data_IF_593078862589
#
_entry.id   IF_593078862589
#
_cell.length_a   1.000
_cell.length_b   1.000
_cell.length_c   1.000
_cell.angle_alpha   90.00
_cell.angle_beta   90.00
_cell.angle_gamma   90.00
#
_symmetry.space_group_name_H-M   'P 1'
#
loop_
_entity.id
_entity.type
_entity.pdbx_description
1 polymer ?
#
# COMPACT_ATOMS: atom_id res chain seq x y z
N UNK A 1 -56.06 27.18 25.27
CA UNK A 1 -55.17 26.57 26.14
C UNK A 1 -54.53 25.10 26.16
N UNK A 2 -53.49 25.10 24.94
CA UNK A 2 -52.41 23.82 24.94
C UNK A 2 -51.62 24.05 25.85
N UNK A 3 -51.44 22.94 26.52
CA UNK A 3 -50.90 22.37 27.73
C UNK A 3 -49.60 22.19 27.09
N UNK A 4 -48.45 24.09 27.90
CA UNK A 4 -47.15 24.01 27.84
C UNK A 4 -46.56 22.52 28.42
N UNK A 5 -47.39 21.39 29.46
CA UNK A 5 -46.82 20.78 29.87
C UNK A 5 -46.25 19.53 29.05
N UNK A 6 -47.18 18.94 27.70
CA UNK A 6 -47.03 18.18 26.39
C UNK A 6 -46.08 18.22 25.68
N UNK A 7 -46.06 19.61 25.30
CA UNK A 7 -44.83 20.18 24.14
C UNK A 7 -43.51 19.96 24.95
N UNK A 8 -43.12 20.11 26.28
CA UNK A 8 -41.87 20.03 27.32
C UNK A 8 -41.66 18.16 26.69
N UNK A 9 -42.94 18.01 27.05
CA UNK A 9 -42.43 15.75 27.20
C UNK A 9 -41.99 15.75 25.50
N UNK A 10 -42.54 16.21 24.50
CA UNK A 10 -42.44 15.64 23.44
C UNK A 10 -41.07 16.83 22.49
N UNK A 11 -40.26 17.89 23.04
CA UNK A 11 -39.08 18.25 22.89
C UNK A 11 -38.04 17.58 22.94
N UNK A 12 -38.46 16.56 24.40
CA UNK A 12 -37.02 16.22 25.20
C UNK A 12 -37.47 14.73 24.41
N UNK A 13 -38.24 14.06 24.22
CA UNK A 13 -38.29 13.07 23.26
C UNK A 13 -37.22 13.23 21.73
N UNK A 14 -37.58 14.44 20.57
CA UNK A 14 -37.34 14.31 19.76
C UNK A 14 -35.71 14.76 20.52
N UNK A 15 -35.09 15.37 21.13
CA UNK A 15 -33.43 15.54 21.41
C UNK A 15 -32.85 14.31 21.85
N UNK A 16 -33.35 12.96 22.70
CA UNK A 16 -32.63 12.14 22.25
C UNK A 16 -32.39 10.50 21.33
N UNK A 17 -33.11 11.19 19.83
CA UNK A 17 -33.31 10.85 19.09
C UNK A 17 -32.11 10.54 17.79
N UNK A 18 -30.98 11.93 18.31
CA UNK A 18 -30.13 12.63 17.43
C UNK A 18 -28.95 12.27 17.65
N UNK A 19 -28.71 11.81 19.12
CA UNK A 19 -27.33 11.38 19.71
C UNK A 19 -26.32 9.94 19.28
N UNK A 20 -27.39 9.21 18.34
CA UNK A 20 -26.86 7.96 18.22
C UNK A 20 -26.19 7.66 16.68
N UNK A 21 -25.62 8.70 16.05
CA UNK A 21 -25.34 8.60 14.74
C UNK A 21 -24.17 9.22 14.35
N UNK A 22 -23.26 9.00 15.40
CA UNK A 22 -22.04 9.82 14.73
C UNK A 22 -20.53 8.71 14.58
N UNK A 23 -20.69 8.25 13.27
CA UNK A 23 -19.83 7.64 12.37
C UNK A 23 -18.43 7.52 13.07
N UNK A 24 -18.29 6.28 14.02
CA UNK A 24 -17.19 5.65 14.00
C UNK A 24 -16.41 4.85 12.63
N UNK A 25 -16.01 5.38 11.37
CA UNK A 25 -14.83 4.28 10.86
C UNK A 25 -14.25 5.05 9.78
N UNK A 26 -12.98 6.47 9.85
CA UNK A 26 -12.54 6.66 8.63
C UNK A 26 -11.10 6.26 9.30
N UNK A 27 -11.14 5.08 9.70
CA UNK A 27 -9.57 4.91 10.25
C UNK A 27 -9.14 3.12 9.38
N UNK A 28 -10.05 2.73 8.55
CA UNK A 28 -9.69 1.69 7.86
C UNK A 28 -9.04 2.32 6.21
N UNK A 29 -8.96 3.64 5.37
CA UNK A 29 -9.03 3.36 4.61
C UNK A 29 -7.26 2.82 4.18
N UNK A 30 -6.24 3.32 5.42
CA UNK A 30 -5.00 2.87 5.05
C UNK A 30 -4.11 1.91 5.53
N UNK A 31 -4.94 0.62 6.07
CA UNK A 31 -4.71 -0.39 6.00
C UNK A 31 -4.20 -1.69 4.57
N UNK A 32 -3.39 -2.43 4.87
CA UNK A 32 -2.78 -2.72 3.75
C UNK A 32 -3.98 -3.25 2.56
N UNK A 33 -2.97 -2.71 1.29
CA UNK A 33 -3.97 -2.67 0.35
C UNK A 33 -3.52 -2.66 -1.17
N UNK A 34 -4.03 -3.47 -1.86
CA UNK A 34 -3.22 -2.71 -3.54
C UNK A 34 -3.19 -1.05 -3.73
N UNK A 35 -2.57 -0.62 -4.27
CA UNK A 35 -1.92 0.47 -4.99
C UNK A 35 -1.22 0.60 -6.27
N UNK A 36 -1.58 1.13 -7.20
CA UNK A 36 -0.49 1.55 -8.39
C UNK A 36 0.37 2.26 -8.20
N UNK A 37 1.46 1.85 -8.52
CA UNK A 37 2.74 2.83 -8.80
C UNK A 37 3.12 2.66 -9.85
N UNK A 38 3.79 4.36 -10.05
CA UNK A 38 4.18 4.78 -11.34
C UNK A 38 6.13 4.42 -10.80
N UNK A 39 6.41 3.60 -11.74
CA UNK A 39 7.97 3.27 -11.79
C UNK A 39 9.10 3.80 -13.33
N UNK A 40 9.77 3.89 -13.17
CA UNK A 40 10.98 4.34 -13.95
C UNK A 40 11.54 3.27 -14.27
N UNK A 41 11.27 2.20 -15.18
CA UNK A 41 11.67 1.12 -15.77
C UNK A 41 13.02 2.19 -16.91
N UNK A 42 14.15 0.93 -16.96
CA UNK A 42 15.36 0.80 -17.42
C UNK A 42 15.85 -0.58 -17.56
N UNK A 43 15.97 -0.74 -18.74
CA UNK A 43 16.90 -1.85 -19.17
C UNK A 43 17.79 -1.80 -20.13
N UNK A 44 19.06 -2.23 -19.73
CA UNK A 44 20.54 -1.82 -20.51
C UNK A 44 20.89 -3.11 -21.28
N UNK A 45 20.80 -3.21 -22.13
CA UNK A 45 21.86 -3.69 -23.23
C UNK A 45 22.98 -4.27 -23.11
N UNK A 46 23.64 -5.70 -23.40
CA UNK A 46 24.98 -5.77 -23.27
C UNK A 46 26.13 -4.58 -24.17
N UNK A 47 25.36 -3.90 -25.01
CA UNK A 47 26.39 -3.58 -25.75
C UNK A 47 26.01 -1.59 -25.37
N UNK A 48 25.36 -2.09 -23.92
CA UNK A 48 25.40 -0.70 -23.02
C UNK A 48 24.24 0.72 -23.44
N UNK A 49 23.04 0.07 -24.64
CA UNK A 49 22.72 0.87 -25.21
C UNK A 49 21.28 0.53 -24.17
N UNK A 50 20.33 1.23 -23.96
CA UNK A 50 19.11 1.34 -22.96
C UNK A 50 17.79 1.76 -23.49
N UNK A 51 16.97 0.77 -23.09
CA UNK A 51 15.31 1.09 -22.87
C UNK A 51 14.80 1.70 -21.89
N UNK A 52 13.77 2.86 -21.96
CA UNK A 52 13.27 3.03 -20.97
C UNK A 52 11.96 3.62 -21.09
N UNK A 53 11.13 3.59 -19.47
CA UNK A 53 9.73 4.08 -19.95
C UNK A 53 9.00 4.16 -18.31
N UNK A 54 8.07 5.23 -18.27
CA UNK A 54 7.28 4.96 -16.80
C UNK A 54 5.84 3.76 -17.27
N UNK A 55 6.43 2.56 -16.34
CA UNK A 55 5.16 1.66 -16.21
C UNK A 55 4.65 1.96 -14.92
N UNK A 56 3.77 1.03 -15.03
CA UNK A 56 1.98 1.84 -13.89
C UNK A 56 2.05 0.10 -13.26
N UNK A 57 2.46 -0.05 -11.92
CA UNK A 57 2.81 -1.92 -11.55
C UNK A 57 1.59 -1.93 -10.23
N UNK A 58 0.90 -2.97 -10.14
CA UNK A 58 0.45 -2.80 -9.00
C UNK A 58 1.35 -3.10 -7.47
N UNK A 59 0.99 -2.93 -6.61
CA UNK A 59 1.57 -2.94 -5.50
C UNK A 59 0.96 -3.00 -4.43
N UNK A 60 1.36 -3.31 -3.06
CA UNK A 60 1.09 -3.37 -1.81
C UNK A 60 1.64 -1.88 -1.13
N UNK A 61 0.39 -1.39 -0.68
CA UNK A 61 0.38 -0.21 0.63
C UNK A 61 -0.13 -0.41 1.51
N UNK A 62 0.06 0.46 2.99
CA UNK A 62 -1.01 0.52 4.21
C UNK A 62 -0.27 0.29 5.05
N UNK A 63 -0.49 -0.31 6.12
CA UNK A 63 -0.52 -0.50 7.74
C UNK A 63 -0.70 -2.20 8.20
N UNK A 64 0.02 -2.75 8.78
CA UNK A 64 -0.41 -3.46 9.61
C UNK A 64 -0.68 -3.59 11.50
N UNK A 65 -1.40 -4.20 11.49
CA UNK A 65 -1.16 -4.14 13.46
C UNK A 65 -0.23 -4.72 13.70
N UNK A 66 0.74 -4.50 14.72
CA UNK A 66 1.32 -5.18 15.17
C UNK A 66 1.41 -5.33 16.75
N UNK A 67 1.57 -6.38 17.45
CA UNK A 67 1.72 -6.08 19.05
C UNK A 67 3.33 -6.63 19.53
N UNK A 68 3.24 -6.70 20.93
CA UNK A 68 4.18 -7.31 21.82
C UNK A 68 3.74 -7.98 23.46
N UNK A 69 3.94 -9.15 23.20
CA UNK A 69 3.48 -9.62 24.43
C UNK A 69 4.69 -9.55 25.60
N UNK A 70 4.49 -9.23 26.52
CA UNK A 70 5.48 -8.89 27.71
C UNK A 70 5.62 -10.62 28.30
N UNK A 71 7.20 -11.12 28.94
CA UNK A 71 6.98 -12.10 28.81
C UNK A 71 8.20 -12.57 30.33
N UNK A 72 7.94 -13.24 31.15
CA UNK A 72 8.75 -13.50 31.95
C UNK A 72 10.14 -14.37 32.30
N UNK A 73 9.79 -15.32 31.55
CA UNK A 73 11.36 -15.72 30.76
C UNK A 73 11.84 -15.20 29.76
N UNK A 74 13.29 -15.03 29.53
CA UNK A 74 14.35 -14.71 28.53
C UNK A 74 13.84 -15.16 27.51
N UNK A 75 13.34 -14.33 25.78
CA UNK A 75 13.99 -13.08 25.97
C UNK A 75 13.30 -11.72 26.52
N UNK A 76 11.95 -11.76 27.30
CA UNK A 76 10.78 -11.14 27.86
C UNK A 76 10.10 -10.57 27.37
N UNK A 77 10.01 -11.17 25.85
CA UNK A 77 9.01 -10.57 25.16
C UNK A 77 8.80 -11.96 23.73
N UNK A 78 7.19 -11.73 23.71
CA UNK A 78 7.02 -12.15 21.94
C UNK A 78 6.26 -11.20 21.17
N UNK A 79 6.82 -10.61 20.10
CA UNK A 79 7.11 -9.62 19.49
C UNK A 79 6.41 -9.95 17.92
N UNK A 80 5.00 -9.57 17.25
CA UNK A 80 4.33 -9.90 16.51
C UNK A 80 4.63 -8.48 15.19
N UNK A 81 5.37 -8.56 14.06
CA UNK A 81 4.93 -7.12 13.46
C UNK A 81 5.43 -7.92 12.04
N UNK A 82 3.68 -7.96 11.59
CA UNK A 82 3.27 -8.43 10.43
C UNK A 82 3.57 -6.93 9.53
N UNK A 83 4.24 -7.23 8.03
CA UNK A 83 4.65 -6.38 7.13
C UNK A 83 3.35 -6.60 6.37
N UNK A 84 3.05 -5.21 5.18
CA UNK A 84 2.27 -5.47 4.36
C UNK A 84 2.80 -5.85 3.01
N UNK A 85 2.68 -7.15 2.37
CA UNK A 85 3.40 -7.48 1.47
C UNK A 85 2.20 -8.40 0.60
N UNK A 86 2.84 -8.87 -1.10
CA UNK A 86 2.51 -9.34 -2.24
C UNK A 86 1.53 -10.56 -0.94
N UNK A 87 0.23 -10.89 -1.69
CA UNK A 87 0.13 -12.55 -0.90
C UNK A 87 -0.11 -13.14 -1.94
N UNK A 88 -0.57 -13.07 -3.32
CA UNK A 88 -0.25 -13.96 -4.29
C UNK A 88 0.51 -12.51 -5.53
N UNK A 89 1.32 -13.31 -6.43
CA UNK A 89 2.13 -12.33 -6.84
C UNK A 89 2.31 -12.90 -8.62
N UNK A 90 2.05 -12.22 -9.28
CA UNK A 90 1.69 -12.73 -11.37
C UNK A 90 2.77 -11.48 -11.90
N UNK A 91 3.53 -12.74 -12.47
CA UNK A 91 4.35 -12.04 -13.63
C UNK A 91 3.65 -11.29 -14.60
N UNK A 92 4.26 -9.80 -15.24
CA UNK A 92 3.86 -9.47 -16.21
C UNK A 92 4.86 -8.56 -16.79
N UNK A 93 4.76 -8.10 -18.23
CA UNK A 93 5.49 -7.96 -19.18
C UNK A 93 5.03 -7.01 -19.72
N UNK A 94 5.92 -5.66 -20.28
CA UNK A 94 5.37 -4.64 -21.15
C UNK A 94 6.51 -4.22 -22.38
N UNK A 95 6.24 -3.78 -22.87
CA UNK A 95 7.17 -3.10 -24.18
C UNK A 95 7.32 -1.32 -23.73
N UNK A 96 8.46 -1.30 -23.54
CA UNK A 96 9.15 0.18 -23.31
C UNK A 96 9.03 0.72 -24.59
N UNK A 97 8.65 2.21 -24.75
CA UNK A 97 8.65 2.97 -25.27
C UNK A 97 9.41 3.97 -25.98
N UNK A 98 10.50 4.12 -25.37
CA UNK A 98 11.94 4.75 -25.55
C UNK A 98 12.78 3.81 -25.65
N UNK A 99 13.77 3.62 -26.54
CA UNK A 99 14.96 2.72 -26.66
C UNK A 99 16.04 3.48 -27.86
N UNK A 100 17.15 3.47 -27.27
CA UNK A 100 18.12 3.95 -28.30
C UNK A 100 18.46 3.28 -29.65
N UNK A 101 18.61 3.77 -30.82
CA UNK A 101 19.13 3.32 -32.29
C UNK A 101 19.90 2.38 -31.99
N UNK A 102 19.67 1.09 -32.20
CA UNK A 102 20.13 0.01 -32.56
C UNK A 102 20.56 -0.96 -31.71
N UNK A 103 19.14 -0.90 -30.56
CA UNK A 103 19.17 -1.74 -29.22
C UNK A 103 19.09 -3.45 -29.91
N UNK A 104 19.31 -4.29 -29.34
CA UNK A 104 19.33 -6.23 -29.54
C UNK A 104 17.53 -6.18 -29.19
N UNK A 105 17.31 -6.64 -30.09
CA UNK A 105 15.82 -7.12 -30.20
C UNK A 105 15.70 -7.85 -28.49
N UNK A 106 14.17 -7.85 -27.83
CA UNK A 106 14.23 -8.41 -26.52
C UNK A 106 14.54 -7.06 -25.62
N UNK A 107 15.22 -6.45 -25.49
CA UNK A 107 15.90 -5.25 -24.44
C UNK A 107 14.65 -4.20 -24.23
N UNK A 108 13.55 -4.09 -25.04
CA UNK A 108 12.44 -3.23 -24.99
C UNK A 108 11.49 -4.24 -24.22
N UNK A 109 11.40 -5.48 -23.97
CA UNK A 109 10.37 -6.36 -23.07
C UNK A 109 11.00 -6.03 -21.79
N UNK A 110 10.43 -5.41 -20.68
CA UNK A 110 10.59 -5.29 -19.17
C UNK A 110 9.86 -6.25 -18.43
N UNK A 111 9.97 -6.89 -17.85
CA UNK A 111 9.45 -7.91 -17.02
C UNK A 111 9.30 -7.40 -15.87
N UNK A 112 8.31 -7.97 -15.28
CA UNK A 112 8.34 -6.98 -13.66
C UNK A 112 7.02 -8.20 -12.77
N UNK A 113 6.94 -8.21 -11.42
CA UNK A 113 5.92 -9.08 -10.86
C UNK A 113 5.33 -8.05 -10.48
N UNK A 114 3.61 -8.35 -10.10
CA UNK A 114 2.69 -7.37 -9.91
C UNK A 114 1.71 -8.18 -8.68
N UNK A 115 1.48 -7.32 -7.26
CA UNK A 115 0.94 -8.14 -6.68
C UNK A 115 -0.71 -8.54 -7.42
N UNK A 116 -1.53 -9.27 -6.90
CA UNK A 116 -2.37 -9.42 -7.18
C UNK A 116 -3.86 -9.37 -5.84
N UNK A 117 -3.12 -9.65 -4.79
CA UNK A 117 -3.90 -9.30 -3.30
C UNK A 117 -2.31 -8.80 -2.93
N UNK A 118 -3.05 -8.32 -1.35
CA UNK A 118 -1.97 -8.10 -0.45
C UNK A 118 -2.44 -8.44 0.83
N UNK A 119 -1.23 -8.76 1.45
CA UNK A 119 -1.55 -9.50 2.94
C UNK A 119 -0.86 -8.86 4.16
N UNK A 120 -1.06 -9.50 5.56
CA UNK A 120 -0.16 -8.58 6.53
C UNK A 120 0.44 -10.22 7.18
N UNK A 121 1.34 -10.44 6.90
CA UNK A 121 2.47 -11.84 7.32
C UNK A 121 3.97 -11.07 7.76
N UNK A 122 4.27 -12.14 8.23
CA UNK A 122 5.88 -12.41 8.42
C UNK A 122 6.44 -12.02 7.30
N UNK A 123 7.88 -11.46 6.71
CA UNK A 123 8.29 -10.97 5.61
C UNK A 123 9.53 -12.60 5.56
N UNK A 124 9.30 -12.89 4.08
CA UNK A 124 10.31 -13.95 3.71
C UNK A 124 11.03 -13.08 3.33
N UNK A 125 12.54 -13.44 3.53
CA UNK A 125 13.70 -13.13 3.04
C UNK A 125 14.03 -14.51 2.10
N UNK A 126 13.37 -14.94 1.52
CA UNK A 126 13.65 -15.62 0.20
C UNK A 126 13.38 -15.36 -1.40
N UNK A 127 12.35 -14.11 -1.20
CA UNK A 127 11.75 -13.67 -2.38
C UNK A 127 11.84 -12.00 -1.94
N UNK A 128 12.23 -11.74 -1.00
CA UNK A 128 12.02 -10.24 -0.72
C UNK A 128 12.86 -9.67 0.57
N UNK A 129 13.24 -8.44 0.03
CA UNK A 129 14.33 -7.82 0.86
C UNK A 129 13.50 -7.16 1.84
N UNK A 130 13.52 -8.01 3.47
CA UNK A 130 13.13 -7.23 4.42
C UNK A 130 13.54 -6.15 5.31
N UNK A 131 14.27 -5.37 4.61
CA UNK A 131 15.33 -4.63 5.16
C UNK A 131 14.44 -2.76 5.27
N UNK A 132 14.28 -2.21 6.34
CA UNK A 132 13.78 -0.91 6.40
C UNK A 132 14.96 0.02 5.77
N UNK A 133 14.25 0.18 4.35
CA UNK A 133 15.12 1.48 3.18
C UNK A 133 14.42 3.16 3.97
N UNK A 134 15.32 3.89 4.31
CA UNK A 134 14.46 5.46 4.05
C UNK A 134 14.31 6.17 2.50
N UNK A 135 13.33 6.96 2.39
CA UNK A 135 13.04 7.34 0.88
C UNK A 135 14.30 8.01 0.10
N UNK A 136 15.02 8.52 1.24
CA UNK A 136 16.46 9.17 0.26
C UNK A 136 17.23 7.86 0.70
N UNK A 137 17.07 6.57 0.58
CA UNK A 137 18.22 5.98 0.07
C UNK A 137 18.27 5.26 -1.73
N UNK A 138 19.29 5.29 -2.34
CA UNK A 138 19.20 4.89 -3.26
C UNK A 138 18.85 3.62 -4.01
N UNK A 139 18.30 2.53 -3.25
CA UNK A 139 16.74 1.72 -3.16
C UNK A 139 15.45 2.30 -3.16
N UNK A 140 15.64 2.99 -2.05
CA UNK A 140 14.11 3.43 -1.52
C UNK A 140 13.66 4.45 -2.61
N UNK A 141 14.09 5.31 -3.41
CA UNK A 141 13.51 5.95 -4.90
C UNK A 141 13.00 5.44 -5.65
N UNK A 142 12.99 4.15 -6.10
CA UNK A 142 12.81 3.69 -7.83
C UNK A 142 11.21 3.90 -7.53
N UNK A 143 10.20 3.71 -6.36
CA UNK A 143 8.97 3.95 -6.84
C UNK A 143 8.70 5.86 -6.79
N UNK A 144 8.23 6.49 -7.94
CA UNK A 144 8.02 7.60 -7.52
C UNK A 144 6.59 7.56 -7.48
N UNK A 145 6.24 8.11 -5.81
CA UNK A 145 4.80 8.64 -5.33
C UNK A 145 4.13 9.48 -6.48
N UNK A 146 3.70 9.49 -7.50
CA UNK A 146 2.41 9.75 -8.12
C UNK A 146 1.46 10.60 -7.36
N UNK A 147 1.61 11.00 -6.32
CA UNK A 147 0.45 11.95 -5.72
C UNK A 147 -0.09 12.72 -6.59
N UNK A 148 -1.27 12.08 -6.76
CA UNK A 148 -2.73 12.62 -7.67
C UNK A 148 -3.60 11.97 -7.55
N UNK A 149 -4.65 12.38 -7.03
CA UNK A 149 -6.19 12.78 -6.82
C UNK A 149 -6.57 10.81 -6.73
N UNK A 150 -7.16 11.10 -5.66
CA UNK A 150 -8.55 10.54 -5.37
C UNK A 150 -9.48 11.13 -4.38
N UNK A 151 -10.14 12.47 -5.26
CA UNK A 151 -11.29 12.50 -4.55
C UNK A 151 -12.24 11.13 -3.62
#
# INVERSE_FOLDING_TARGET
MLDTKRCFRIVLLMMTIWCVSDGASSSLNNRCKLKRYTHKAVQTDFNGLRCWDDVKILSCWGFCLSYEIAHWQFPYKESHHPVCVHGERKHASVKLRHCDAGVEPGTELYHYVEAVNCKCQVCSSEDTSCEWLPPDSPFGGLIREDVDGME
#
